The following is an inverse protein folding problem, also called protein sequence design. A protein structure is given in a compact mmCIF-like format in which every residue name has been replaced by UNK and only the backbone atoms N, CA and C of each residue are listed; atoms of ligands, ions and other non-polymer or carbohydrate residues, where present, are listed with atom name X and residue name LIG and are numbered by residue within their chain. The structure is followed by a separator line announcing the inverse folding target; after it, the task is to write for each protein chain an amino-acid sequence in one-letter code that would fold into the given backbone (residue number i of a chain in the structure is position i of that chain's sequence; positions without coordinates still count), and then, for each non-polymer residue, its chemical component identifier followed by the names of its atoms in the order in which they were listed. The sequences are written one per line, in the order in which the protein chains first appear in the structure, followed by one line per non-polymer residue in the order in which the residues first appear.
data_IF_717076326121
#
_entry.id   IF_717076326121
#
_cell.length_a   1.000
_cell.length_b   1.000
_cell.length_c   1.000
_cell.angle_alpha   90.00
_cell.angle_beta   90.00
_cell.angle_gamma   90.00
#
_symmetry.space_group_name_H-M   'P 1'
#
loop_
_entity.id
_entity.type
_entity.pdbx_description
1 polymer ?
#
# COMPACT_ATOMS: atom_id res chain seq x y z
N UNK A 1 -5.91 4.08 -13.84
CA UNK A 1 -5.86 2.24 -14.34
C UNK A 1 -5.34 2.08 -15.35
N UNK A 2 -4.95 0.97 -15.54
CA UNK A 2 -4.21 -0.11 -16.59
C UNK A 2 -5.21 -0.75 -17.15
N UNK A 3 -5.06 -1.24 -18.76
CA UNK A 3 -5.76 -1.97 -19.36
C UNK A 3 -4.71 -2.55 -20.13
N UNK A 4 -4.54 -3.71 -20.04
CA UNK A 4 -3.99 -5.41 -21.06
C UNK A 4 -4.77 -6.17 -21.66
N UNK A 5 -4.71 -5.69 -22.93
CA UNK A 5 -5.68 -6.60 -23.82
C UNK A 5 -5.08 -7.94 -23.55
N UNK A 6 -5.86 -9.30 -23.97
CA UNK A 6 -5.37 -10.32 -23.43
C UNK A 6 -5.40 -11.23 -25.31
N UNK A 7 -6.45 -11.25 -26.09
CA UNK A 7 -6.87 -11.57 -26.91
C UNK A 7 -7.99 -10.90 -27.46
N UNK A 8 -7.89 -10.72 -28.90
CA UNK A 8 -9.00 -9.99 -29.81
C UNK A 8 -8.62 -8.63 -29.95
N UNK A 9 -9.58 -7.85 -30.42
CA UNK A 9 -9.44 -6.55 -30.23
C UNK A 9 -10.68 -5.71 -29.75
N UNK A 10 -10.50 -4.17 -29.02
CA UNK A 10 -11.48 -3.38 -28.59
C UNK A 10 -10.57 -1.95 -28.57
N UNK A 11 -12.59 -1.50 -29.24
CA UNK A 11 -12.40 0.12 -29.73
C UNK A 11 -12.05 1.27 -28.44
N UNK A 12 -11.73 2.07 -27.62
CA UNK A 12 -11.63 2.44 -27.02
C UNK A 12 -11.80 4.25 -27.22
N UNK A 13 -13.03 4.54 -26.65
CA UNK A 13 -12.88 5.96 -27.16
C UNK A 13 -12.91 6.79 -25.91
N UNK A 14 -12.08 8.17 -25.69
CA UNK A 14 -12.26 9.18 -24.59
C UNK A 14 -12.44 10.37 -24.96
N UNK A 15 -12.82 10.72 -24.30
CA UNK A 15 -13.36 12.27 -23.98
C UNK A 15 -12.64 12.88 -23.18
N UNK A 16 -12.99 14.41 -23.08
CA UNK A 16 -12.58 15.61 -22.18
C UNK A 16 -12.68 14.55 -20.15
N UNK A 17 -11.86 15.19 -19.34
CA UNK A 17 -11.70 15.39 -18.11
C UNK A 17 -13.12 16.21 -17.44
N UNK A 18 -14.32 15.89 -17.02
CA UNK A 18 -15.10 16.89 -16.44
C UNK A 18 -14.91 17.51 -15.09
N UNK A 19 -13.71 16.71 -14.12
CA UNK A 19 -13.64 16.48 -12.87
C UNK A 19 -12.24 16.23 -12.52
N UNK A 20 -11.02 16.90 -12.66
CA UNK A 20 -9.61 16.79 -12.53
C UNK A 20 -9.68 15.66 -10.79
N UNK A 21 -9.03 15.20 -11.27
CA UNK A 21 -8.85 14.12 -9.98
C UNK A 21 -9.98 13.43 -8.99
N UNK A 22 -10.66 13.39 -9.77
CA UNK A 22 -12.43 13.22 -8.77
C UNK A 22 -11.49 12.17 -7.67
N UNK A 23 -12.57 12.57 -6.47
CA UNK A 23 -12.39 11.43 -5.20
C UNK A 23 -13.64 9.90 -5.84
N UNK A 24 -12.70 9.34 -4.90
CA UNK A 24 -13.49 7.64 -5.04
C UNK A 24 -15.16 7.99 -5.24
N UNK A 25 -16.22 8.83 -3.88
CA UNK A 25 -17.07 9.15 -4.13
C UNK A 25 -17.63 9.77 -5.54
N UNK A 26 -16.71 10.70 -6.21
CA UNK A 26 -17.38 11.17 -7.47
C UNK A 26 -17.26 10.18 -8.79
N UNK A 27 -18.03 9.22 -8.40
CA UNK A 27 -18.19 8.13 -9.63
C UNK A 27 -18.45 8.86 -10.80
N UNK A 28 -18.70 8.52 -12.13
CA UNK A 28 -19.71 8.43 -13.23
C UNK A 28 -21.12 8.32 -13.01
N UNK A 29 -21.91 9.44 -13.24
CA UNK A 29 -23.44 9.83 -13.09
C UNK A 29 -23.85 10.11 -14.77
N UNK A 30 -24.33 9.20 -15.34
CA UNK A 30 -24.89 9.44 -16.20
C UNK A 30 -26.25 10.76 -16.66
N UNK A 31 -26.81 10.72 -15.42
CA UNK A 31 -27.79 11.85 -15.27
C UNK A 31 -27.01 13.58 -15.28
N UNK A 32 -25.94 13.54 -14.52
CA UNK A 32 -25.49 14.29 -14.08
C UNK A 32 -24.15 14.74 -15.12
N UNK A 33 -23.50 13.85 -15.91
CA UNK A 33 -22.04 13.88 -16.15
C UNK A 33 -22.89 13.79 -17.60
N UNK A 34 -22.59 14.86 -18.76
CA UNK A 34 -22.35 14.22 -20.62
C UNK A 34 -21.32 14.46 -21.06
N UNK A 35 -20.41 13.35 -21.23
CA UNK A 35 -19.03 13.37 -21.43
C UNK A 35 -18.99 14.31 -23.30
N UNK A 36 -18.79 14.86 -23.25
CA UNK A 36 -18.68 15.63 -24.85
C UNK A 36 -18.18 15.09 -25.91
N UNK A 37 -17.87 15.44 -26.82
CA UNK A 37 -17.88 14.59 -27.98
C UNK A 37 -16.38 13.76 -27.89
N UNK A 38 -16.38 12.83 -28.46
CA UNK A 38 -14.74 11.79 -27.90
C UNK A 38 -13.69 13.06 -28.84
N UNK A 39 -12.47 13.19 -27.74
CA UNK A 39 -10.94 13.64 -28.05
C UNK A 39 -10.43 12.80 -28.71
N UNK A 40 -10.52 11.56 -28.66
CA UNK A 40 -9.81 10.02 -29.01
C UNK A 40 -10.39 9.36 -29.41
N UNK A 41 -10.16 8.16 -30.43
CA UNK A 41 -10.64 6.87 -30.86
C UNK A 41 -9.27 6.47 -31.19
N UNK A 42 -9.23 5.11 -30.55
CA UNK A 42 -7.94 4.03 -31.18
C UNK A 42 -8.60 2.22 -30.34
N UNK A 43 -7.95 1.58 -31.18
CA UNK A 43 -7.85 0.25 -30.70
C UNK A 43 -6.93 -0.48 -30.67
N UNK A 44 -6.72 -1.26 -29.44
CA UNK A 44 -6.08 -2.32 -28.74
C UNK A 44 -6.08 -3.82 -29.22
N UNK A 45 -5.05 -3.93 -28.98
CA UNK A 45 -4.86 -5.37 -30.07
C UNK A 45 -4.32 -6.37 -28.29
N UNK A 46 -4.82 -7.59 -28.59
CA UNK A 46 -3.71 -8.55 -27.65
C UNK A 46 -1.77 -8.08 -27.64
N UNK A 47 -1.71 -7.97 -26.38
CA UNK A 47 -0.24 -7.59 -26.37
C UNK A 47 -0.39 -6.07 -25.75
N UNK A 48 -1.46 -5.22 -26.46
CA UNK A 48 -1.20 -3.58 -26.04
C UNK A 48 -1.97 -3.54 -24.64
N UNK A 49 -0.77 -2.44 -23.86
CA UNK A 49 -1.10 -1.99 -22.91
C UNK A 49 -1.56 -0.45 -22.90
N UNK A 50 -2.62 -0.03 -22.10
CA UNK A 50 -3.51 0.77 -22.59
C UNK A 50 -3.36 1.43 -21.08
N UNK A 51 -3.24 3.17 -20.23
CA UNK A 51 -2.89 3.63 -19.29
C UNK A 51 -4.02 5.01 -19.52
N UNK A 52 -4.95 4.55 -18.85
CA UNK A 52 -5.78 5.88 -18.41
C UNK A 52 -5.67 6.45 -17.35
N UNK A 53 -5.82 7.67 -16.79
CA UNK A 53 -5.38 8.71 -15.83
C UNK A 53 -6.60 8.54 -14.98
N UNK A 54 -6.73 9.00 -13.63
CA UNK A 54 -7.83 9.29 -13.06
C UNK A 54 -8.79 10.42 -13.52
N UNK A 55 -9.82 10.31 -13.65
CA UNK A 55 -10.70 11.40 -14.53
C UNK A 55 -11.32 11.61 -15.27
N UNK A 56 -10.50 10.86 -16.80
CA UNK A 56 -10.88 10.75 -17.69
C UNK A 56 -11.65 9.90 -17.88
N UNK A 57 -12.96 10.62 -18.83
CA UNK A 57 -14.19 9.88 -19.89
C UNK A 57 -13.65 8.75 -20.62
N UNK A 58 -14.24 7.59 -20.63
CA UNK A 58 -13.65 6.83 -21.88
C UNK A 58 -14.99 5.65 -21.59
N UNK A 59 -15.02 5.16 -22.83
CA UNK A 59 -15.71 4.01 -23.36
C UNK A 59 -14.75 3.09 -23.97
N UNK A 60 -15.81 1.60 -24.36
CA UNK A 60 -14.80 0.45 -24.70
C UNK A 60 -16.12 -0.28 -25.50
N UNK A 61 -15.65 -0.44 -26.87
CA UNK A 61 -16.83 -1.29 -27.77
C UNK A 61 -16.28 -2.20 -28.15
N UNK A 62 -16.82 -3.74 -28.19
CA UNK A 62 -16.18 -4.43 -28.89
C UNK A 62 -16.14 -4.36 -30.07
N UNK A 63 -14.93 -5.12 -31.25
CA UNK A 63 -15.21 -5.33 -32.33
C UNK A 63 -15.71 -6.77 -32.52
N UNK A 64 -15.65 -6.75 -33.83
CA UNK A 64 -16.61 -8.44 -34.30
C UNK A 64 -16.33 -9.74 -34.27
N UNK A 65 -15.04 -9.35 -32.90
CA UNK A 65 -14.45 -10.97 -32.14
C UNK A 65 -14.42 -10.76 -30.78
N UNK A 66 -14.49 -12.31 -30.57
CA UNK A 66 -14.23 -12.35 -28.70
C UNK A 66 -12.79 -11.27 -28.35
N UNK A 67 -13.32 -10.73 -27.24
CA UNK A 67 -12.37 -9.95 -26.67
C UNK A 67 -12.12 -10.07 -25.01
N UNK A 68 -11.14 -9.99 -24.78
CA UNK A 68 -11.06 -10.47 -23.62
C UNK A 68 -9.63 -9.26 -22.66
N UNK A 69 -9.70 -8.58 -21.74
CA UNK A 69 -8.53 -7.85 -21.00
C UNK A 69 -8.74 -7.85 -19.71
N UNK A 70 -7.64 -7.43 -19.04
CA UNK A 70 -7.52 -7.24 -17.82
C UNK A 70 -7.30 -6.15 -17.41
N UNK A 71 -8.08 -5.88 -16.48
CA UNK A 71 -7.97 -3.96 -15.75
C UNK A 71 -7.10 -3.44 -14.35
N UNK A 72 -6.35 -3.37 -14.15
CA UNK A 72 -5.86 -3.01 -13.50
C UNK A 72 -6.10 -1.59 -12.69
N UNK A 73 -6.72 -1.50 -11.60
CA UNK A 73 -7.04 -0.23 -10.31
C UNK A 73 -5.77 -0.18 -9.87
N UNK A 74 -5.10 1.83 -9.79
CA UNK A 74 -4.32 1.95 -8.46
C UNK A 74 -4.94 2.49 -8.02
N UNK A 75 -5.36 2.30 -6.46
CA UNK A 75 -5.71 3.13 -5.60
C UNK A 75 -5.13 3.71 -4.58
N UNK A 76 -4.63 4.89 -4.72
CA UNK A 76 -3.65 5.92 -4.11
C UNK A 76 -4.50 6.40 -3.15
N UNK A 77 -3.36 6.51 -1.87
CA UNK A 77 -3.61 7.66 -0.58
C UNK A 77 -4.06 9.15 -1.23
N UNK A 78 -4.61 9.69 -0.44
CA UNK A 78 -4.99 11.32 -1.58
C UNK A 78 -4.60 12.00 -0.32
N UNK A 79 -4.29 13.71 -0.80
CA UNK A 79 -4.49 14.37 0.55
C UNK A 79 -5.69 14.82 1.10
N UNK A 80 -6.41 14.55 0.55
CA UNK A 80 -7.92 14.47 0.97
C UNK A 80 -8.04 13.38 2.43
N UNK A 81 -7.68 12.32 1.86
CA UNK A 81 -7.69 10.80 3.13
C UNK A 81 -6.48 11.64 4.42
N UNK A 82 -5.49 11.80 3.92
CA UNK A 82 -4.69 12.97 5.26
C UNK A 82 -5.15 14.06 5.56
N UNK A 83 -6.21 14.51 4.63
CA UNK A 83 -7.01 16.01 6.04
C UNK A 83 -8.01 15.26 6.41
N UNK A 84 -8.82 14.21 6.19
CA UNK A 84 -9.79 13.26 6.99
C UNK A 84 -9.35 12.67 8.07
N UNK A 85 -7.93 12.04 7.80
CA UNK A 85 -7.69 11.69 9.31
C UNK A 85 -7.13 12.72 9.75
N UNK A 86 -6.49 13.58 9.45
CA UNK A 86 -6.10 14.92 10.68
C UNK A 86 -6.85 15.22 11.40
N UNK A 87 -8.41 15.24 10.53
CA UNK A 87 -10.09 15.60 11.64
C UNK A 87 -9.87 14.41 12.55
N UNK A 88 -9.60 13.42 12.08
CA UNK A 88 -9.88 12.16 13.27
C UNK A 88 -8.99 12.25 14.23
N UNK A 89 -7.84 12.43 13.81
CA UNK A 89 -6.92 12.43 15.13
C UNK A 89 -7.38 13.39 16.30
N UNK A 90 -7.36 14.59 15.45
CA UNK A 90 -7.98 15.72 16.26
C UNK A 90 -9.13 15.51 17.27
N UNK A 91 -9.94 14.79 16.65
CA UNK A 91 -10.84 14.58 17.32
C UNK A 91 -11.20 13.18 18.65
N UNK A 92 -9.98 12.66 18.49
CA UNK A 92 -9.56 12.07 19.14
C UNK A 92 -8.73 12.41 20.37
N UNK A 93 -8.12 13.11 19.71
CA UNK A 93 -7.04 13.68 21.03
C UNK A 93 -8.17 15.46 21.94
N UNK A 94 -8.60 15.92 21.66
CA UNK A 94 -9.38 17.03 22.11
C UNK A 94 -11.20 16.44 22.37
N UNK A 95 -11.28 16.85 23.22
CA UNK A 95 -12.99 16.76 23.63
C UNK A 95 -13.53 17.76 22.90
N UNK A 96 -12.74 19.13 22.60
CA UNK A 96 -13.49 20.21 22.43
C UNK A 96 -14.04 19.89 20.90
N UNK A 97 -12.87 19.41 20.12
CA UNK A 97 -13.79 18.46 18.49
C UNK A 97 -14.87 17.57 18.69
N UNK A 98 -15.39 17.09 20.38
CA UNK A 98 -16.70 16.18 20.00
C UNK A 98 -17.75 16.86 20.78
N UNK A 99 -17.22 18.35 21.42
CA UNK A 99 -18.72 18.54 21.91
C UNK A 99 -19.70 18.62 20.53
N UNK A 100 -21.03 18.77 21.59
CA UNK A 100 -22.37 19.34 20.71
C UNK A 100 -22.84 20.34 20.36
N UNK A 101 -23.11 20.06 19.39
CA UNK A 101 -23.52 21.49 17.91
C UNK A 101 -24.28 22.48 18.99
N UNK A 102 -24.55 23.63 19.16
CA UNK A 102 -25.37 24.33 19.86
C UNK A 102 -26.97 24.21 19.82
N UNK A 103 -27.54 23.92 20.93
CA UNK A 103 -29.10 23.89 20.62
C UNK A 103 -29.43 24.62 19.64
N UNK A 104 -30.73 24.32 19.13
CA UNK A 104 -31.36 24.76 18.33
C UNK A 104 -30.73 25.07 17.02
N UNK A 105 -29.20 24.79 16.46
CA UNK A 105 -28.79 24.41 15.50
C UNK A 105 -29.68 24.31 13.82
N UNK A 106 -31.25 23.98 14.23
CA UNK A 106 -32.37 23.34 13.09
C UNK A 106 -32.81 24.82 12.58
N UNK A 107 -33.16 25.33 13.90
CA UNK A 107 -34.34 26.46 13.68
C UNK A 107 -33.75 27.53 12.67
N UNK A 108 -35.10 28.05 11.98
CA UNK A 108 -35.02 28.63 10.74
C UNK A 108 -34.32 30.24 10.78
N UNK A 109 -34.44 30.69 12.52
CA UNK A 109 -33.91 31.59 12.73
C UNK A 109 -32.36 31.85 13.84
N UNK A 110 -31.88 29.80 13.18
CA UNK A 110 -30.51 30.03 14.30
C UNK A 110 -29.57 31.01 13.88
N UNK A 111 -29.22 31.69 15.26
CA UNK A 111 -27.62 32.66 14.90
C UNK A 111 -26.02 31.80 15.03
N UNK A 112 -25.82 31.57 14.11
CA UNK A 112 -24.61 31.25 14.19
C UNK A 112 -23.30 31.27 14.00
N UNK A 113 -23.67 33.09 14.61
CA UNK A 113 -22.30 33.67 14.85
C UNK A 113 -21.28 32.80 16.01
N UNK A 114 -22.02 32.61 16.98
CA UNK A 114 -21.31 31.98 17.88
C UNK A 114 -20.65 30.73 17.61
N UNK A 115 -21.28 29.85 16.49
CA UNK A 115 -21.21 28.39 15.79
C UNK A 115 -19.89 29.01 15.22
N UNK A 116 -19.76 29.86 14.35
CA UNK A 116 -18.90 30.40 13.27
C UNK A 116 -17.72 30.19 14.07
N UNK A 117 -17.63 31.69 15.12
CA UNK A 117 -16.80 31.62 16.31
C UNK A 117 -15.64 30.43 16.62
N UNK A 118 -16.61 29.65 17.23
CA UNK A 118 -16.19 28.65 17.67
C UNK A 118 -15.48 27.58 16.68
N UNK A 119 -15.86 27.10 16.04
CA UNK A 119 -15.25 26.65 14.48
C UNK A 119 -14.17 26.79 14.07
N UNK A 120 -13.94 28.41 13.85
CA UNK A 120 -12.64 29.20 13.78
C UNK A 120 -11.76 28.55 14.74
N UNK A 121 -12.13 28.68 15.81
CA UNK A 121 -10.88 28.31 17.05
C UNK A 121 -10.18 26.83 16.76
N UNK A 122 -11.37 26.42 16.22
CA UNK A 122 -11.19 24.31 16.14
C UNK A 122 -10.22 24.56 14.94
N UNK A 123 -10.13 25.23 13.78
CA UNK A 123 -9.79 25.13 12.83
C UNK A 123 -8.08 25.25 13.00
N UNK A 124 -8.15 27.01 13.89
CA UNK A 124 -7.16 27.41 14.19
C UNK A 124 -6.01 26.37 15.52
N UNK A 125 -6.86 25.58 15.99
CA UNK A 125 -6.06 24.26 16.63
C UNK A 125 -5.81 23.35 15.70
N UNK A 126 -6.86 22.48 14.99
CA UNK A 126 -6.69 22.23 14.18
C UNK A 126 -5.01 21.92 13.31
N UNK A 127 -4.99 23.61 12.67
CA UNK A 127 -3.58 23.74 11.86
C UNK A 127 -2.64 23.76 13.06
N UNK A 128 -2.58 24.33 13.65
CA UNK A 128 -1.27 24.38 15.01
C UNK A 128 -0.65 23.08 15.55
N UNK A 129 -1.58 21.97 15.50
CA UNK A 129 -1.59 20.90 15.81
C UNK A 129 -1.36 19.54 15.07
N UNK A 130 -1.54 20.03 13.53
CA UNK A 130 -1.42 19.09 12.37
C UNK A 130 -0.38 18.72 12.41
N UNK A 131 -0.13 17.44 12.38
CA UNK A 131 1.30 16.54 12.01
C UNK A 131 0.65 15.35 10.67
N UNK A 132 1.43 15.51 9.82
CA UNK A 132 1.35 14.40 8.81
C UNK A 132 2.14 13.16 8.65
N UNK A 133 3.53 13.62 9.23
CA UNK A 133 3.67 12.30 9.62
C UNK A 133 3.66 11.33 10.31
N UNK A 134 2.78 11.02 11.34
CA UNK A 134 2.27 10.08 11.82
C UNK A 134 1.44 9.12 11.16
N UNK A 135 0.09 10.33 10.27
CA UNK A 135 0.00 9.49 9.62
C UNK A 135 -0.14 9.24 8.29
N UNK A 136 0.87 9.29 7.79
CA UNK A 136 1.99 8.65 6.59
C UNK A 136 2.56 7.77 6.93
N UNK A 137 2.85 7.59 8.38
CA UNK A 137 3.71 6.31 8.71
C UNK A 137 2.46 5.05 8.73
N UNK A 138 1.14 5.40 9.33
CA UNK A 138 0.04 4.85 9.56
C UNK A 138 -0.48 4.55 7.54
N UNK A 139 -0.49 5.12 7.41
CA UNK A 139 -1.29 4.57 5.96
C UNK A 139 0.21 3.49 5.37
N UNK A 140 1.51 4.03 5.55
CA UNK A 140 2.28 2.89 5.06
C UNK A 140 2.28 1.55 5.84
N UNK A 141 2.18 1.41 7.11
CA UNK A 141 2.08 0.53 7.78
C UNK A 141 0.69 -0.12 7.49
N UNK A 142 -0.39 0.53 6.72
CA UNK A 142 -1.62 -0.54 6.26
C UNK A 142 -0.96 -0.80 5.03
N UNK A 143 -0.48 0.12 4.10
CA UNK A 143 -0.30 -0.54 2.83
C UNK A 143 0.25 -2.35 3.00
N UNK A 144 1.89 -1.90 3.85
CA UNK A 144 2.38 -2.97 3.90
C UNK A 144 1.65 -4.12 4.26
N UNK A 145 0.89 -4.20 5.92
CA UNK A 145 0.22 -5.39 6.25
C UNK A 145 -0.97 -5.78 5.19
N UNK A 146 -1.80 -4.80 4.47
CA UNK A 146 -2.72 -5.31 3.75
C UNK A 146 -2.14 -6.10 2.55
N UNK A 147 -0.83 -6.61 2.03
CA UNK A 147 -0.37 -7.01 1.19
C UNK A 147 -0.33 -8.19 1.21
N UNK A 148 -0.51 -9.27 0.65
CA UNK A 148 -0.52 -10.71 0.62
C UNK A 148 0.78 -11.26 0.09
N UNK A 149 1.74 -11.82 1.08
CA UNK A 149 2.89 -12.85 0.26
C UNK A 149 2.51 -13.53 -0.51
N UNK A 150 3.14 -13.78 -1.71
CA UNK A 150 3.32 -14.66 -2.15
C UNK A 150 4.03 -16.40 -1.51
N UNK A 151 3.36 -17.27 -1.17
CA UNK A 151 3.88 -18.25 0.22
C UNK A 151 3.75 -19.34 -0.86
N UNK A 152 3.81 -19.32 -2.25
CA UNK A 152 4.31 -20.79 -3.30
C UNK A 152 5.43 -20.87 -2.67
N UNK A 153 5.49 -22.90 -2.27
CA UNK A 153 6.61 -23.90 -1.77
C UNK A 153 6.54 -23.41 -0.50
N UNK A 154 6.07 -22.69 0.46
CA UNK A 154 6.39 -22.22 2.09
C UNK A 154 5.96 -23.96 2.99
N UNK A 155 5.63 -24.50 2.59
CA UNK A 155 5.48 -25.54 3.48
C UNK A 155 6.89 -26.37 3.21
N UNK A 156 7.18 -26.61 1.60
CA UNK A 156 8.59 -27.36 1.66
C UNK A 156 9.45 -26.65 2.25
N UNK A 157 9.80 -25.21 2.26
CA UNK A 157 10.57 -24.96 2.94
C UNK A 157 10.97 -24.62 4.72
N UNK A 158 9.49 -24.55 4.82
CA UNK A 158 9.10 -25.24 6.74
C UNK A 158 9.64 -26.35 6.92
N UNK A 159 9.23 -26.72 6.61
CA UNK A 159 9.83 -28.91 6.43
C UNK A 159 10.83 -28.90 6.60
N UNK A 160 12.34 -28.09 5.63
CA UNK A 160 13.28 -28.20 5.81
C UNK A 160 13.97 -27.18 6.58
N UNK A 161 13.52 -26.02 7.23
CA UNK A 161 14.20 -25.01 8.16
C UNK A 161 14.81 -25.73 9.13
N UNK A 162 14.87 -26.98 9.49
CA UNK A 162 15.23 -27.72 10.88
C UNK A 162 17.24 -28.01 9.92
N UNK A 163 17.52 -27.95 8.80
CA UNK A 163 18.21 -28.25 7.88
C UNK A 163 19.55 -26.88 7.91
N UNK A 164 18.85 -25.95 8.03
CA UNK A 164 19.62 -24.62 7.81
C UNK A 164 20.82 -24.84 8.73
N UNK A 165 22.31 -24.55 7.99
CA UNK A 165 23.40 -24.30 8.41
C UNK A 165 24.06 -22.61 8.22
N UNK A 166 24.99 -22.50 9.01
CA UNK A 166 25.67 -20.74 8.40
C UNK A 166 26.53 -21.40 6.99
N UNK A 167 26.35 -22.45 6.27
CA UNK A 167 27.18 -22.30 5.21
C UNK A 167 25.41 -22.33 3.89
N UNK A 168 24.42 -22.26 4.56
CA UNK A 168 23.32 -22.46 3.59
C UNK A 168 23.01 -21.03 2.71
N UNK A 169 23.20 -21.47 1.82
CA UNK A 169 22.34 -20.00 1.04
C UNK A 169 20.92 -19.78 1.19
N UNK A 170 21.02 -18.85 1.00
CA UNK A 170 19.44 -17.93 0.91
C UNK A 170 19.20 -16.62 0.22
N UNK A 171 18.14 -16.07 -0.14
CA UNK A 171 17.50 -15.10 -0.20
C UNK A 171 16.29 -14.28 0.08
N UNK A 172 15.63 -13.36 0.30
CA UNK A 172 14.63 -12.81 0.15
C UNK A 172 13.80 -13.39 -0.33
N UNK A 173 12.43 -13.73 -0.83
CA UNK A 173 11.17 -13.92 -1.47
C UNK A 173 10.67 -13.11 -2.30
N UNK A 174 10.61 -13.29 -3.18
CA UNK A 174 10.12 -11.97 -4.74
C UNK A 174 9.31 -11.12 -4.17
N UNK A 175 9.20 -10.09 -4.63
CA UNK A 175 7.90 -9.31 -4.50
C UNK A 175 7.96 -8.98 -2.55
N UNK A 176 8.73 -9.17 -1.87
CA UNK A 176 8.60 -8.98 -0.48
C UNK A 176 8.12 -7.46 -0.05
N UNK A 177 6.88 -7.16 0.22
CA UNK A 177 6.83 -6.13 0.69
C UNK A 177 7.10 -6.18 2.38
N UNK A 178 7.53 -4.69 2.61
CA UNK A 178 7.80 -5.35 4.35
C UNK A 178 8.31 -4.35 4.88
N UNK A 179 8.22 -3.77 6.23
CA UNK A 179 8.74 -2.36 6.94
C UNK A 179 9.70 -2.67 8.25
N UNK A 180 10.22 -2.34 8.65
CA UNK A 180 11.41 -2.51 10.05
C UNK A 180 10.75 -1.26 10.79
N UNK A 181 10.08 -0.94 11.99
CA UNK A 181 9.68 -0.15 12.89
C UNK A 181 10.59 -0.29 14.33
N UNK A 182 11.67 0.55 14.69
CA UNK A 182 12.31 0.64 15.44
C UNK A 182 11.18 0.83 17.03
N UNK A 183 11.98 -0.10 17.75
CA UNK A 183 10.55 0.02 19.11
C UNK A 183 11.39 0.04 20.48
N UNK A 184 12.38 1.20 20.67
CA UNK A 184 13.44 1.19 21.69
C UNK A 184 14.40 -0.23 21.54
N UNK A 185 14.19 -0.80 22.24
CA UNK A 185 15.20 -2.29 22.94
C UNK A 185 14.69 -3.20 21.81
N UNK A 186 13.59 -3.12 21.28
CA UNK A 186 12.95 -4.21 20.11
C UNK A 186 12.96 -3.21 18.41
N UNK A 187 12.79 -4.20 17.46
CA UNK A 187 12.51 -3.84 16.30
C UNK A 187 11.26 -5.04 15.53
N UNK A 188 9.87 -4.41 15.34
CA UNK A 188 9.33 -4.94 14.83
C UNK A 188 9.56 -4.89 12.81
N UNK A 189 8.91 -6.39 12.91
CA UNK A 189 9.36 -6.38 10.99
C UNK A 189 7.44 -6.40 10.83
N UNK A 190 6.63 -5.83 9.75
CA UNK A 190 5.32 -5.85 9.46
C UNK A 190 5.68 -6.12 8.16
N UNK A 191 4.87 -7.33 7.49
CA UNK A 191 4.84 -7.85 6.32
C UNK A 191 3.07 -8.58 6.36
N UNK A 192 2.69 -8.63 5.25
CA UNK A 192 1.50 -9.50 5.03
C UNK A 192 0.58 -8.87 5.75
N UNK A 193 -0.27 -9.67 6.93
CA UNK A 193 -0.87 -9.29 7.92
C UNK A 193 -0.10 -9.68 9.62
N UNK A 194 0.89 -9.66 9.61
CA UNK A 194 2.07 -10.15 10.34
C UNK A 194 2.70 -8.99 11.02
N UNK A 195 3.11 -8.89 12.43
CA UNK A 195 4.23 -7.92 12.87
C UNK A 195 4.67 -8.99 13.68
N UNK A 196 6.23 -9.25 13.49
CA UNK A 196 7.08 -10.32 14.47
C UNK A 196 8.22 -9.24 15.13
N UNK A 197 8.45 -9.50 16.33
CA UNK A 197 9.15 -8.21 17.31
C UNK A 197 10.35 -9.38 17.66
N UNK A 198 11.53 -8.53 17.19
CA UNK A 198 12.85 -9.25 17.75
C UNK A 198 13.71 -8.07 18.31
N UNK A 199 14.70 -8.16 19.35
CA UNK A 199 15.51 -7.34 19.83
C UNK A 199 16.07 -6.53 19.27
N UNK A 200 16.76 -5.43 19.33
CA UNK A 200 16.89 -4.38 18.68
C UNK A 200 18.39 -4.48 18.13
N UNK A 201 18.91 -5.67 18.26
CA UNK A 201 20.42 -6.20 18.00
C UNK A 201 20.30 -7.10 16.31
N UNK A 202 19.03 -7.21 16.33
CA UNK A 202 19.13 -8.15 15.08
C UNK A 202 18.41 -7.26 13.58
N UNK A 203 18.48 -5.88 14.03
CA UNK A 203 18.16 -5.09 12.73
C UNK A 203 18.90 -4.96 11.47
N UNK A 204 20.35 -4.89 11.67
CA UNK A 204 20.92 -4.82 10.81
C UNK A 204 21.33 -6.06 9.86
N UNK A 205 21.13 -7.37 10.57
CA UNK A 205 20.69 -8.42 10.09
C UNK A 205 19.48 -8.48 9.43
N UNK A 206 18.43 -8.08 9.80
CA UNK A 206 17.10 -8.61 9.45
C UNK A 206 17.07 -7.26 7.91
N UNK A 207 17.82 -6.12 7.43
CA UNK A 207 17.63 -4.93 7.23
C UNK A 207 18.55 -6.05 5.60
N UNK A 208 19.53 -6.45 6.10
CA UNK A 208 20.28 -6.92 5.22
C UNK A 208 19.43 -8.50 4.40
N UNK A 209 19.04 -8.97 5.46
CA UNK A 209 18.28 -10.29 4.83
C UNK A 209 17.56 -9.80 3.89
N UNK A 210 16.38 -8.33 3.99
CA UNK A 210 15.14 -8.70 3.38
C UNK A 210 15.86 -7.53 2.26
N UNK A 211 16.63 -6.69 2.13
CA UNK A 211 16.85 -5.74 1.52
C UNK A 211 18.19 -6.25 0.02
N UNK A 212 18.50 -7.16 0.33
CA UNK A 212 19.62 -7.41 -0.21
C UNK A 212 19.11 -8.55 -1.36
N UNK A 213 20.22 -9.33 -2.41
CA UNK A 213 19.99 -10.73 -2.64
C UNK A 213 20.78 -12.04 -1.88
N UNK A 214 20.89 -12.65 -2.63
CA UNK A 214 20.92 -14.17 -2.32
C UNK A 214 22.68 -14.41 -1.52
N UNK A 215 22.42 -14.41 -0.43
CA UNK A 215 23.61 -14.54 0.61
C UNK A 215 23.50 -15.53 1.29
N UNK A 216 24.87 -16.17 2.54
CA UNK A 216 25.24 -17.07 3.06
C UNK A 216 24.93 -16.67 4.26
N UNK A 217 24.18 -17.34 4.95
CA UNK A 217 24.06 -17.24 6.32
C UNK A 217 24.90 -17.07 7.36
N UNK A 218 25.99 -17.28 6.94
CA UNK A 218 27.44 -17.00 7.90
C UNK A 218 27.37 -15.45 8.05
N UNK A 219 27.00 -14.44 6.58
CA UNK A 219 27.76 -13.41 6.31
C UNK A 219 26.75 -12.42 6.50
N UNK A 220 25.23 -12.74 7.41
CA UNK A 220 24.43 -11.70 8.02
C UNK A 220 25.50 -11.19 8.44
N UNK A 221 25.24 -9.72 8.77
CA UNK A 221 25.69 -8.74 9.33
C UNK A 221 25.51 -8.04 11.22
N UNK A 222 25.98 -7.96 11.79
CA UNK A 222 26.28 -7.49 13.25
C UNK A 222 26.87 -8.40 13.86
N UNK A 223 26.23 -8.61 15.33
CA UNK A 223 27.05 -8.88 16.58
C UNK A 223 26.44 -10.76 16.60
N UNK A 224 25.45 -11.37 16.14
CA UNK A 224 25.01 -12.44 16.05
C UNK A 224 26.30 -13.51 15.65
N UNK A 225 26.38 -14.45 17.04
CA UNK A 225 27.38 -15.37 16.48
C UNK A 225 26.54 -16.38 15.40
N UNK A 226 27.50 -17.26 15.19
CA UNK A 226 27.06 -18.40 14.10
C UNK A 226 25.19 -18.76 14.24
N UNK A 227 25.26 -19.16 15.55
CA UNK A 227 24.00 -20.17 15.88
C UNK A 227 23.00 -18.87 16.07
N UNK A 228 23.46 -17.72 16.15
CA UNK A 228 21.51 -16.54 16.26
C UNK A 228 21.43 -16.24 14.97
N UNK A 229 22.89 -16.18 14.12
CA UNK A 229 22.23 -15.81 12.72
C UNK A 229 21.55 -17.74 12.11
N UNK A 230 21.83 -18.66 12.53
CA UNK A 230 20.99 -19.80 12.07
C UNK A 230 19.57 -19.70 12.61
N UNK A 231 19.54 -19.32 13.40
CA UNK A 231 18.70 -19.33 14.33
C UNK A 231 17.22 -18.17 13.36
N UNK A 232 17.86 -17.23 13.06
CA UNK A 232 17.20 -15.92 12.72
C UNK A 232 17.16 -16.36 11.37
N UNK A 233 17.40 -16.67 10.47
CA UNK A 233 17.47 -17.40 8.96
C UNK A 233 16.35 -18.00 8.96
N UNK A 234 16.26 -19.45 9.84
CA UNK A 234 15.24 -20.50 10.18
C UNK A 234 14.00 -19.57 10.32
N UNK A 235 14.18 -18.98 11.22
CA UNK A 235 12.37 -17.69 11.62
C UNK A 235 11.74 -17.21 10.40
N UNK A 236 12.71 -16.72 9.67
CA UNK A 236 12.52 -15.54 8.56
C UNK A 236 11.84 -16.94 7.22
N UNK A 237 13.26 -17.78 7.28
CA UNK A 237 11.96 -19.19 6.22
C UNK A 237 10.70 -19.60 6.89
N UNK A 238 10.77 -20.11 8.12
CA UNK A 238 9.51 -20.45 8.48
C UNK A 238 8.10 -19.40 7.97
N UNK A 239 8.44 -18.05 8.45
CA UNK A 239 7.60 -16.69 8.31
C UNK A 239 7.59 -16.82 6.46
N UNK A 240 7.87 -17.49 5.72
CA UNK A 240 8.04 -17.27 4.22
C UNK A 240 8.68 -15.98 3.88
N UNK A 241 9.62 -15.17 4.40
CA UNK A 241 10.67 -14.11 4.04
C UNK A 241 11.63 -14.72 3.21
N UNK A 242 12.34 -15.44 3.37
CA UNK A 242 13.38 -16.14 3.09
C UNK A 242 13.10 -17.52 2.35
N UNK A 243 13.98 -17.97 1.22
CA UNK A 243 14.02 -18.99 0.61
C UNK A 243 15.13 -19.59 0.74
N UNK A 244 15.76 -21.07 0.45
CA UNK A 244 16.66 -21.78 0.42
C UNK A 244 17.05 -21.30 -0.77
N UNK A 245 18.57 -20.85 -1.16
CA UNK A 245 19.46 -21.26 -2.72
C UNK A 245 19.84 -22.28 -2.89
N UNK A 246 19.30 -23.41 -4.01
CA UNK A 246 20.45 -24.82 -4.27
C UNK A 246 21.91 -23.80 -5.09
N UNK A 247 22.55 -24.39 -4.71
CA UNK A 247 24.32 -24.30 -4.92
C UNK A 247 24.31 -23.53 -6.74
N UNK A 248 23.91 -24.24 -7.25
CA UNK A 248 23.95 -24.51 -8.77
C UNK A 248 23.22 -22.64 -9.55
N UNK A 249 21.89 -22.23 -8.08
CA UNK A 249 21.80 -20.83 -8.60
C UNK A 249 22.53 -19.71 -8.23
N UNK A 250 24.02 -20.11 -7.65
CA UNK A 250 25.10 -19.02 -7.07
C UNK A 250 25.81 -18.57 -8.28
N UNK A 251 25.97 -19.48 -9.11
CA UNK A 251 27.13 -18.98 -10.08
C UNK A 251 26.80 -18.36 -11.42
N UNK A 252 25.91 -17.86 -11.82
CA UNK A 252 25.17 -17.74 -13.11
C UNK A 252 24.54 -16.33 -12.94
N UNK A 253 25.70 -15.18 -13.05
CA UNK A 253 25.98 -13.50 -13.30
C UNK A 253 27.06 -13.44 -13.94
#
# INVERSE_FOLDING_TARGET
MFVLQIAGSKVWTLNDTLIELPLHSQGFDKDKHSPGPPTREFTIRAGDLFYCPRGLFHAARSTDEVSLHITLGLIGKTWADVMAETVATACLASPAFRANLPAGFADANFDATRANATFRALLETLVRTADCEPILERFAEDFVTSRRPDLSGTLEERIDAAAITPATAVAPRPHLVFRLRDEGENVALLFGSTTLTFPAVVRDPLAFALQGSAFVVRDLPGRLDDAGKVVLARRLIKEGLLVRRTAAAYGAR
#
